data_IF_429899003419
#
_entry.id   IF_429899003419
#
_cell.length_a   1.000
_cell.length_b   1.000
_cell.length_c   1.000
_cell.angle_alpha   90.00
_cell.angle_beta   90.00
_cell.angle_gamma   90.00
#
_symmetry.space_group_name_H-M   'P 1'
#
loop_
_entity.id
_entity.type
_entity.pdbx_description
1 polymer ?
#
# COMPACT_ATOMS: atom_id res chain seq x y z
N UNK A 1 7.87 0.64 3.77
CA UNK A 1 7.57 2.67 3.46
C UNK A 1 5.64 2.72 3.09
N UNK A 2 5.41 3.68 4.09
CA UNK A 2 3.94 3.70 3.91
C UNK A 2 3.79 5.17 3.66
N UNK A 3 2.84 5.43 2.40
CA UNK A 3 2.72 6.55 1.90
C UNK A 3 1.57 7.57 2.64
N UNK A 4 0.81 6.98 3.62
CA UNK A 4 0.29 7.80 4.22
C UNK A 4 1.49 8.63 5.03
N UNK A 5 2.55 8.32 5.75
CA UNK A 5 3.40 9.23 6.28
C UNK A 5 4.38 9.90 5.54
N UNK A 6 4.29 9.99 4.14
CA UNK A 6 4.98 10.61 2.81
C UNK A 6 4.16 11.53 2.94
N UNK A 7 2.88 11.57 2.72
CA UNK A 7 2.05 12.63 2.17
C UNK A 7 1.43 13.14 3.85
N UNK A 8 1.46 12.66 4.70
CA UNK A 8 1.21 13.87 6.32
C UNK A 8 2.72 15.12 6.25
N UNK A 9 3.76 14.18 5.97
CA UNK A 9 4.82 15.39 5.94
C UNK A 9 4.81 16.20 4.35
N UNK A 10 4.32 16.37 3.81
CA UNK A 10 4.31 16.68 2.80
C UNK A 10 3.39 17.83 2.96
N UNK A 11 2.33 17.44 3.37
CA UNK A 11 0.86 18.39 4.06
C UNK A 11 1.33 19.20 5.35
N UNK A 12 2.32 18.30 6.22
CA UNK A 12 3.24 19.80 7.27
C UNK A 12 3.92 20.31 7.01
N UNK A 13 5.10 19.93 5.67
CA UNK A 13 5.72 21.22 4.65
C UNK A 13 4.66 22.66 4.50
N UNK A 14 3.83 22.62 4.59
CA UNK A 14 3.06 23.69 4.35
C UNK A 14 3.53 23.83 2.64
N UNK A 15 3.65 23.35 2.28
CA UNK A 15 4.26 23.52 0.31
C UNK A 15 2.73 23.37 -0.20
N UNK A 16 2.17 22.52 0.18
CA UNK A 16 0.71 22.04 -0.82
C UNK A 16 0.06 22.78 -0.84
N UNK A 17 -0.04 22.78 -2.26
CA UNK A 17 -1.23 24.60 -2.84
C UNK A 17 -2.39 23.77 -2.53
N UNK A 18 -3.85 24.45 -2.64
CA UNK A 18 -4.94 24.36 -2.46
C UNK A 18 -5.57 23.31 -3.10
N UNK A 19 -5.29 22.25 -3.88
CA UNK A 19 -5.19 20.93 -4.64
C UNK A 19 -4.64 19.87 -3.65
N UNK A 20 -4.17 19.89 -2.19
CA UNK A 20 -4.11 18.74 -1.49
C UNK A 20 -2.53 18.08 -2.00
N UNK A 21 -2.68 17.11 -1.45
CA UNK A 21 -1.37 16.45 -1.71
C UNK A 21 -1.18 15.09 -2.73
N UNK A 22 -2.74 15.24 -3.70
CA UNK A 22 -2.90 14.26 -4.65
C UNK A 22 -2.06 13.09 -5.20
N UNK A 23 -0.97 13.00 -6.00
CA UNK A 23 -0.70 11.77 -6.60
C UNK A 23 0.95 11.88 -5.63
N UNK A 24 1.40 13.37 -5.26
CA UNK A 24 2.32 13.29 -4.99
C UNK A 24 3.14 12.46 -3.89
N UNK A 25 2.44 12.01 -3.16
CA UNK A 25 2.60 10.49 -2.22
C UNK A 25 3.31 9.71 -2.55
N UNK A 26 2.71 9.30 -3.74
CA UNK A 26 3.06 8.42 -4.93
C UNK A 26 3.92 8.47 -5.50
N UNK A 27 4.17 9.49 -5.94
CA UNK A 27 5.35 9.93 -6.71
C UNK A 27 6.80 9.63 -6.40
N UNK A 28 6.60 10.49 -4.73
CA UNK A 28 7.56 10.90 -3.63
C UNK A 28 7.95 8.86 -3.33
N UNK A 29 7.35 8.53 -3.36
CA UNK A 29 7.48 6.73 -2.75
C UNK A 29 7.92 6.12 -3.66
N UNK A 30 7.24 6.31 -5.18
CA UNK A 30 8.21 5.95 -6.18
C UNK A 30 9.52 5.88 -6.48
N UNK A 31 9.93 7.70 -6.18
CA UNK A 31 11.43 7.71 -6.65
C UNK A 31 12.10 6.96 -5.54
N UNK A 32 12.01 7.39 -4.07
CA UNK A 32 12.58 6.43 -3.12
C UNK A 32 12.73 5.39 -3.40
N UNK A 33 11.41 4.17 -3.85
CA UNK A 33 11.80 2.82 -4.24
C UNK A 33 13.01 2.30 -5.01
N UNK A 34 12.58 3.33 -5.78
CA UNK A 34 13.92 3.13 -7.05
C UNK A 34 15.03 3.39 -6.95
N UNK A 35 15.22 4.08 -5.89
CA UNK A 35 16.75 4.14 -5.37
C UNK A 35 16.99 3.42 -4.37
N UNK A 36 16.10 3.00 -3.48
CA UNK A 36 16.30 1.64 -2.62
C UNK A 36 16.49 0.55 -3.65
N UNK A 37 16.12 -0.12 -4.54
CA UNK A 37 15.98 -0.88 -5.06
C UNK A 37 17.17 -1.18 -6.35
N UNK A 38 17.87 -0.04 -6.68
CA UNK A 38 19.23 0.45 -7.36
C UNK A 38 19.95 -0.01 -6.08
N UNK A 39 19.99 0.70 -5.25
CA UNK A 39 21.25 -0.37 -3.84
C UNK A 39 21.05 -1.64 -3.42
N UNK A 40 19.97 -2.35 -4.19
CA UNK A 40 20.07 -3.54 -3.62
C UNK A 40 19.76 -3.90 -2.67
N UNK A 41 18.57 -3.39 -2.14
CA UNK A 41 17.49 -3.11 -0.80
C UNK A 41 15.98 -3.65 -1.01
N UNK A 42 15.59 -4.84 -0.73
CA UNK A 42 14.22 -5.01 -0.67
C UNK A 42 13.18 -3.91 -0.19
N UNK A 43 12.43 -3.89 -1.19
CA UNK A 43 11.27 -2.58 -0.63
C UNK A 43 9.91 -2.79 0.00
N UNK A 44 9.18 -2.65 0.75
CA UNK A 44 7.72 -3.22 0.91
C UNK A 44 6.89 -2.04 1.00
N UNK A 45 5.98 -1.68 0.28
CA UNK A 45 4.93 -0.59 0.15
C UNK A 45 3.71 -0.68 0.32
N UNK A 46 3.66 0.35 1.73
CA UNK A 46 1.61 -0.07 2.24
C UNK A 46 0.77 1.45 1.61
N UNK A 47 -0.35 1.66 0.88
CA UNK A 47 -0.58 1.86 0.42
C UNK A 47 -1.90 1.36 -0.49
N UNK A 48 -3.09 2.77 0.06
CA UNK A 48 -4.46 2.14 -0.56
C UNK A 48 -4.29 1.46 -2.26
N UNK A 49 -3.69 2.05 -2.76
CA UNK A 49 -3.92 1.69 -4.27
C UNK A 49 -4.77 1.30 -5.19
N UNK A 50 -5.75 2.50 -5.05
CA UNK A 50 -6.68 2.34 -5.55
C UNK A 50 -7.24 1.99 -7.41
N UNK A 51 -6.51 2.76 -7.81
CA UNK A 51 -6.83 2.88 -8.76
C UNK A 51 -5.47 1.51 -9.75
N UNK A 52 -5.91 1.47 -11.40
CA UNK A 52 -4.85 0.65 -11.96
C UNK A 52 -3.80 1.54 -12.23
N UNK A 53 -3.42 2.99 -12.74
CA UNK A 53 -2.68 3.74 -12.54
C UNK A 53 -1.76 3.69 -11.91
N UNK A 54 -1.53 4.07 -10.28
CA UNK A 54 -1.08 3.61 -9.39
C UNK A 54 -0.19 2.69 -9.64
N UNK A 55 -0.97 1.34 -9.70
CA UNK A 55 -0.45 0.03 -9.39
C UNK A 55 0.04 -0.84 -10.88
N UNK A 56 0.35 0.17 -11.92
CA UNK A 56 1.23 0.84 -12.95
C UNK A 56 2.55 1.31 -12.46
N UNK A 57 2.15 2.23 -11.97
CA UNK A 57 3.86 3.24 -11.38
C UNK A 57 4.52 1.94 -10.48
N UNK A 58 3.96 1.26 -9.74
CA UNK A 58 5.21 0.07 -8.90
C UNK A 58 5.47 -0.79 -9.53
N UNK A 59 4.88 -1.30 -11.04
CA UNK A 59 4.90 -2.41 -12.02
C UNK A 59 6.22 -1.77 -12.85
N UNK A 60 5.96 -0.72 -12.99
CA UNK A 60 7.18 0.22 -14.11
C UNK A 60 8.67 0.36 -13.07
N UNK A 61 8.32 0.46 -11.96
CA UNK A 61 10.12 0.42 -11.49
C UNK A 61 10.39 -1.09 -10.49
N UNK A 62 9.40 -1.45 -10.48
CA UNK A 62 10.13 -3.08 -10.48
C UNK A 62 10.49 -3.65 -11.90
N UNK A 63 10.03 -3.24 -12.90
CA UNK A 63 10.68 -3.79 -14.18
C UNK A 63 11.29 -2.83 -14.39
N UNK A 64 11.95 -1.65 -14.43
CA UNK A 64 13.29 -0.65 -14.44
C UNK A 64 14.03 -0.80 -13.98
N UNK A 65 14.14 -1.84 -12.51
CA UNK A 65 15.04 -1.90 -11.45
C UNK A 65 15.51 -3.80 -11.54
N UNK A 66 14.99 -3.95 -12.53
CA UNK A 66 14.64 -5.98 -12.70
C UNK A 66 14.68 -6.24 -11.30
N UNK A 67 13.22 -5.86 -10.38
CA UNK A 67 13.33 -5.86 -9.18
C UNK A 67 11.87 -7.09 -9.54
N UNK A 68 12.06 -8.14 -8.48
CA UNK A 68 10.98 -9.34 -8.37
C UNK A 68 9.56 -8.45 -7.05
N UNK A 69 8.78 -8.66 -8.44
CA UNK A 69 7.52 -7.82 -7.48
C UNK A 69 6.71 -8.71 -7.22
N UNK A 70 5.97 -8.41 -5.96
CA UNK A 70 4.56 -9.23 -5.40
C UNK A 70 3.95 -8.29 -5.12
N UNK A 71 2.71 -8.40 -5.69
CA UNK A 71 1.28 -7.50 -5.50
C UNK A 71 0.59 -8.14 -4.59
N UNK A 72 0.06 -7.46 -3.41
CA UNK A 72 -0.98 -8.02 -2.40
C UNK A 72 -1.85 -7.28 -2.36
N UNK A 73 -3.44 -7.96 -2.16
CA UNK A 73 -4.84 -7.11 -1.60
C UNK A 73 -4.63 -7.48 -0.70
N UNK A 74 -5.09 -6.94 -0.02
CA UNK A 74 -5.66 -6.78 1.49
C UNK A 74 -6.90 -6.19 1.51
N UNK A 75 -8.16 -6.95 1.94
CA UNK A 75 -9.67 -7.05 1.60
C UNK A 75 -10.50 -7.56 2.97
N UNK A 76 -11.87 -6.91 3.02
CA UNK A 76 -12.16 -7.68 4.08
C UNK A 76 -13.62 -7.72 3.58
N UNK A 77 -14.62 -9.26 3.37
CA UNK A 77 -15.26 -9.71 3.18
C UNK A 77 -16.62 -9.02 3.99
N UNK A 78 -16.66 -9.48 5.18
CA UNK A 78 -17.81 -8.52 5.87
C UNK A 78 -17.62 -7.04 6.44
N UNK A 79 -18.48 -6.35 5.50
CA UNK A 79 -19.15 -5.00 5.84
C UNK A 79 -19.21 -4.76 6.66
N UNK A 80 -19.59 -5.40 7.93
CA UNK A 80 -19.87 -4.89 9.08
C UNK A 80 -18.54 -4.99 10.23
N UNK A 81 -17.74 -5.66 9.72
CA UNK A 81 -16.56 -5.69 10.24
C UNK A 81 -15.56 -4.43 9.63
N UNK A 82 -15.64 -4.92 8.72
CA UNK A 82 -14.55 -3.34 7.45
C UNK A 82 -15.10 -2.46 8.59
N UNK A 83 -16.61 -2.05 8.71
CA UNK A 83 -16.78 -0.83 9.08
C UNK A 83 -16.50 -0.69 10.42
N UNK A 84 -16.39 -1.45 11.21
CA UNK A 84 -16.24 -1.33 12.74
C UNK A 84 -14.84 -1.05 12.58
N UNK A 85 -13.99 -1.83 11.83
CA UNK A 85 -12.62 -1.27 11.69
C UNK A 85 -12.10 0.06 11.45
N UNK A 86 -12.79 0.52 10.30
CA UNK A 86 -12.47 2.25 10.18
C UNK A 86 -12.81 2.78 10.82
N UNK A 87 -14.32 2.87 11.76
CA UNK A 87 -14.51 3.90 12.52
C UNK A 87 -13.68 3.54 13.81
N UNK A 88 -13.39 2.64 14.42
CA UNK A 88 -12.39 2.16 15.93
C UNK A 88 -10.85 1.99 15.96
N UNK A 89 -10.34 2.42 14.91
CA UNK A 89 -8.60 2.37 14.38
C UNK A 89 -8.46 3.16 15.21
N UNK A 90 -7.07 3.29 15.84
CA UNK A 90 -6.49 4.36 16.19
C UNK A 90 -5.51 4.77 14.98
N UNK A 91 -4.90 6.32 15.24
CA UNK A 91 -3.63 6.72 14.56
C UNK A 91 -1.83 6.60 15.31
N UNK A 92 -1.57 6.03 14.27
CA UNK A 92 -0.30 6.03 15.09
C UNK A 92 0.63 7.15 13.99
N UNK A 93 0.26 7.81 13.25
CA UNK A 93 0.57 9.05 12.53
C UNK A 93 0.21 10.25 13.31
N UNK A 94 1.09 10.99 13.51
CA UNK A 94 0.53 12.55 14.17
C UNK A 94 -0.09 13.23 12.89
N UNK A 95 -1.11 13.96 13.19
CA UNK A 95 -1.92 15.07 12.89
C UNK A 95 -2.60 14.11 11.31
N UNK A 96 -2.20 12.82 11.24
CA UNK A 96 -3.00 12.39 10.07
C UNK A 96 -4.54 12.15 10.48
N UNK A 97 -5.56 12.98 9.48
CA UNK A 97 -6.76 12.42 9.37
C UNK A 97 -7.31 11.40 8.48
N UNK A 98 -8.23 10.10 9.39
CA UNK A 98 -8.31 8.86 8.96
C UNK A 98 -9.60 9.14 7.98
N UNK A 99 -9.82 8.74 7.10
CA UNK A 99 -11.18 8.52 6.25
C UNK A 99 -11.96 8.06 7.17
N UNK A 100 -13.40 8.54 6.87
CA UNK A 100 -14.60 7.78 7.69
C UNK A 100 -14.77 7.01 6.87
N UNK A 101 -15.99 6.31 7.22
CA UNK A 101 -16.58 5.04 6.42
C UNK A 101 -17.36 5.30 5.31
N UNK A 102 -17.62 6.61 5.35
CA UNK A 102 -18.21 7.56 4.04
C UNK A 102 -17.59 7.16 3.04
N UNK A 103 -16.42 7.84 3.45
CA UNK A 103 -14.93 8.17 2.40
C UNK A 103 -15.00 6.82 1.87
N UNK A 104 -14.67 5.85 2.98
CA UNK A 104 -13.95 4.57 1.90
C UNK A 104 -15.30 4.07 1.00
N UNK A 105 -16.75 4.45 1.37
CA UNK A 105 -17.84 3.71 0.39
C UNK A 105 -17.96 4.72 -1.04
N UNK A 106 -17.44 5.50 -0.64
CA UNK A 106 -17.59 6.92 -2.12
C UNK A 106 -16.35 7.00 -2.82
N UNK A 107 -15.25 6.39 -2.12
CA UNK A 107 -14.00 6.11 -2.97
C UNK A 107 -13.83 5.16 -3.96
N UNK A 108 -13.75 5.51 -5.22
CA UNK A 108 -13.12 4.51 -6.28
C UNK A 108 -12.14 3.60 -6.16
N UNK A 109 -12.85 2.69 -6.10
CA UNK A 109 -11.47 1.61 -5.51
C UNK A 109 -11.82 0.59 -6.82
N UNK A 110 -10.63 0.01 -7.81
CA UNK A 110 -10.82 -1.05 -8.81
C UNK A 110 -10.45 -2.37 -7.73
N UNK A 111 -11.09 -4.00 -7.89
CA UNK A 111 -10.51 -5.09 -7.14
C UNK A 111 -8.93 -5.22 -8.24
N UNK A 112 -8.33 -5.43 -7.31
CA UNK A 112 -6.32 -6.41 -8.25
C UNK A 112 -6.84 -7.44 -8.66
N UNK A 113 -7.66 -7.54 -9.92
CA UNK A 113 -7.20 -8.64 -10.21
C UNK A 113 -5.80 -9.99 -10.40
N UNK A 114 -5.21 -8.44 -11.08
CA UNK A 114 -3.72 -9.51 -11.34
C UNK A 114 -2.78 -9.41 -10.06
N UNK A 115 -3.01 -9.47 -8.51
CA UNK A 115 -2.57 -8.85 -7.57
C UNK A 115 -2.05 -11.13 -7.45
N UNK A 116 -0.55 -10.90 -6.89
CA UNK A 116 -0.25 -12.13 -6.76
C UNK A 116 -0.92 -12.82 -5.28
N UNK A 117 -1.09 -12.10 -4.31
CA UNK A 117 -1.80 -12.83 -3.18
C UNK A 117 -3.31 -11.63 -3.30
N UNK A 118 -4.26 -12.37 -2.59
CA UNK A 118 -5.70 -11.75 -1.90
C UNK A 118 -6.07 -12.13 -1.04
N UNK A 119 -5.66 -11.52 0.27
CA UNK A 119 -6.03 -11.89 1.34
C UNK A 119 -7.79 -10.96 2.18
N UNK A 120 -7.98 -12.06 2.63
CA UNK A 120 -9.33 -11.61 3.08
C UNK A 120 -9.00 -11.74 4.99
N UNK A 121 -9.27 -10.30 5.45
CA UNK A 121 -8.48 -9.99 6.67
C UNK A 121 -9.59 -10.51 7.17
N UNK A 122 -11.05 -10.80 7.52
CA UNK A 122 -12.17 -11.28 7.96
C UNK A 122 -11.91 -12.71 7.58
N UNK A 123 -11.44 -13.51 7.10
CA UNK A 123 -10.96 -14.91 7.38
C UNK A 123 -9.67 -15.65 7.98
N UNK A 124 -8.93 -14.13 7.68
CA UNK A 124 -7.02 -14.49 8.02
C UNK A 124 -6.78 -13.69 9.33
N UNK A 125 -5.74 -13.85 10.20
CA UNK A 125 -5.54 -13.11 11.69
C UNK A 125 -4.21 -12.57 10.66
N UNK A 126 -3.87 -11.08 11.15
CA UNK A 126 -2.66 -10.35 10.78
C UNK A 126 -1.15 -10.99 10.70
N UNK A 127 -1.47 -11.97 11.74
CA UNK A 127 -0.34 -12.93 11.95
C UNK A 127 -0.02 -13.98 10.52
N UNK A 128 -1.02 -14.57 10.25
CA UNK A 128 -0.90 -15.28 9.38
C UNK A 128 -0.70 -14.89 8.19
N UNK A 129 -1.64 -13.67 8.13
CA UNK A 129 -1.32 -12.76 6.67
C UNK A 129 0.00 -12.65 6.54
N UNK A 130 0.44 -11.78 7.46
CA UNK A 130 1.99 -11.61 7.18
C UNK A 130 3.06 -12.91 6.85
N UNK A 131 2.66 -13.80 7.67
CA UNK A 131 3.64 -15.19 6.97
C UNK A 131 3.23 -15.83 5.71
N UNK A 132 2.41 -15.61 5.33
CA UNK A 132 1.92 -15.71 3.71
C UNK A 132 2.31 -14.82 2.82
N UNK A 133 2.61 -13.92 3.29
CA UNK A 133 3.88 -12.65 2.66
C UNK A 133 5.00 -13.07 2.28
N UNK A 134 5.66 -13.43 3.93
CA UNK A 134 6.82 -13.67 4.07
C UNK A 134 7.55 -15.11 3.24
N UNK A 135 6.39 -15.81 3.54
CA UNK A 135 6.60 -17.25 2.04
C UNK A 135 6.07 -17.07 0.86
N UNK A 136 5.64 -16.22 0.48
CA UNK A 136 5.74 -15.81 -0.96
C UNK A 136 6.68 -14.96 -1.66
N UNK A 137 7.62 -13.94 -0.59
CA UNK A 137 8.23 -12.99 -1.14
C UNK A 137 9.84 -13.43 -0.69
N UNK A 138 9.79 -14.47 0.00
CA UNK A 138 11.01 -15.26 0.27
C UNK A 138 11.73 -16.04 -1.23
N UNK A 139 12.89 -15.77 -1.30
CA UNK A 139 12.76 -17.02 -2.60
C UNK A 139 13.14 -17.92 -2.42
N UNK A 140 12.46 -18.86 -2.75
CA UNK A 140 12.85 -19.99 -2.97
C UNK A 140 14.07 -20.87 -3.46
N UNK A 141 15.12 -20.87 -2.92
CA UNK A 141 16.52 -21.27 -3.09
C UNK A 141 16.54 -21.98 -4.42
N UNK A 142 16.93 -22.15 -5.31
CA UNK A 142 17.25 -23.19 -6.32
C UNK A 142 18.22 -23.87 -5.85
N UNK A 143 17.37 -25.13 -5.38
CA UNK A 143 18.47 -26.37 -5.42
C UNK A 143 19.19 -26.57 -6.59
N UNK A 144 20.55 -26.13 -5.97
CA UNK A 144 21.21 -26.86 -7.29
C UNK A 144 22.02 -28.17 -6.95
#
# INVERSE_FOLDING_TARGET
>A
MRIDSIEQALRDSGKMGARGVQASGYLVGCALARDLLDSGTSVLTECVNPLEVSRKWWRDIAASTNARLVEVELYCSDLSEHRYRVENRSVDIDGLVLPTWQDVQEREYKNCSEADLRIDTNAMTANEAAELIADTTTPHGQDQ
#
